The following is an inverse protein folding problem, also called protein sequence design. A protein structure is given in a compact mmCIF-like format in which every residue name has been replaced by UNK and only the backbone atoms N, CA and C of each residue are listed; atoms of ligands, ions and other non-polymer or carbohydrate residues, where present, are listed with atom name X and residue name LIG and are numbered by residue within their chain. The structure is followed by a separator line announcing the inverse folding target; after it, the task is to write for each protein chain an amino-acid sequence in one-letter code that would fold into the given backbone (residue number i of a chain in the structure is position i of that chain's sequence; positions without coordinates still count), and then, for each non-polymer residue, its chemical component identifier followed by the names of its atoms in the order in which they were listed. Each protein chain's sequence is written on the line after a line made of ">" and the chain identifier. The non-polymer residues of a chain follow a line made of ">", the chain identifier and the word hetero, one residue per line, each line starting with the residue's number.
data_IF_671787531606
#
_entry.id   IF_671787531606
#
_cell.length_a   1.000
_cell.length_b   1.000
_cell.length_c   1.000
_cell.angle_alpha   90.00
_cell.angle_beta   90.00
_cell.angle_gamma   90.00
#
_symmetry.space_group_name_H-M   'P 1'
#
loop_
_entity.id
_entity.type
_entity.pdbx_description
1 polymer ?
#
# COMPACT_ATOMS: atom_id res chain seq x y z
N UNK A 1 6.47 10.52 48.73
CA UNK A 1 6.11 9.64 47.67
C UNK A 1 4.69 8.64 47.69
N UNK A 2 5.49 7.57 48.02
CA UNK A 2 4.53 6.27 48.83
C UNK A 2 3.53 6.48 49.75
N UNK A 3 3.68 6.69 50.78
CA UNK A 3 2.84 7.52 51.82
C UNK A 3 2.15 8.53 51.08
N UNK A 4 2.28 9.23 50.23
CA UNK A 4 1.02 10.57 49.65
C UNK A 4 -0.04 9.65 49.02
N UNK A 5 0.84 8.98 47.85
CA UNK A 5 -0.58 8.30 47.35
C UNK A 5 -1.32 7.17 48.24
N UNK A 6 -0.92 6.54 49.15
CA UNK A 6 -1.63 5.83 50.02
C UNK A 6 -2.86 6.58 50.97
N UNK A 7 -1.91 8.23 51.06
CA UNK A 7 -3.08 8.62 51.93
C UNK A 7 -4.34 9.55 50.71
N UNK A 8 -4.03 9.37 49.29
CA UNK A 8 -5.01 10.06 48.81
C UNK A 8 -6.40 9.30 47.71
N UNK A 9 -5.76 8.11 47.32
CA UNK A 9 -6.55 7.34 47.13
C UNK A 9 -7.69 6.22 48.13
N UNK A 10 -7.20 6.12 49.62
CA UNK A 10 -8.52 5.72 50.50
C UNK A 10 -8.81 4.15 49.99
N UNK A 11 -8.28 3.49 49.83
CA UNK A 11 -8.47 2.28 48.94
C UNK A 11 -7.67 1.33 49.07
N UNK A 12 -7.77 0.59 50.29
CA UNK A 12 -6.92 -0.81 50.57
C UNK A 12 -6.74 -1.78 49.27
N UNK A 13 -5.50 -2.35 49.19
CA UNK A 13 -4.61 -3.01 48.23
C UNK A 13 -6.03 -4.48 47.85
N UNK A 14 -6.49 -4.30 48.58
CA UNK A 14 -7.47 -5.59 47.79
C UNK A 14 -8.70 -5.06 47.44
N UNK A 15 -9.37 -3.75 47.24
CA UNK A 15 -10.03 -3.14 45.88
C UNK A 15 -9.15 -2.59 45.22
N UNK A 16 -7.46 -2.62 45.15
CA UNK A 16 -6.92 -2.70 43.61
C UNK A 16 -7.12 -3.36 42.82
N UNK A 17 -6.98 -4.68 43.09
CA UNK A 17 -7.39 -5.92 42.35
C UNK A 17 -8.46 -5.91 42.27
N UNK A 18 -9.89 -5.85 42.89
CA UNK A 18 -10.86 -6.11 42.37
C UNK A 18 -11.87 -5.32 41.11
N UNK A 19 -10.55 -4.00 41.16
CA UNK A 19 -11.15 -3.57 40.04
C UNK A 19 -10.43 -3.39 39.02
N UNK A 20 -9.25 -4.19 38.74
CA UNK A 20 -7.99 -4.68 37.76
C UNK A 20 -9.02 -5.82 37.12
N UNK A 21 -9.30 -6.85 38.20
CA UNK A 21 -10.25 -8.34 37.41
C UNK A 21 -11.58 -7.64 36.98
N UNK A 22 -12.63 -7.27 37.42
CA UNK A 22 -13.55 -5.76 36.57
C UNK A 22 -13.13 -5.56 35.25
N UNK A 23 -12.24 -4.69 35.53
CA UNK A 23 -11.78 -4.08 34.27
C UNK A 23 -11.42 -5.11 33.26
N UNK A 24 -10.14 -6.25 33.44
CA UNK A 24 -9.93 -7.10 32.61
C UNK A 24 -10.93 -8.01 32.03
N UNK A 25 -12.32 -7.99 32.95
CA UNK A 25 -13.52 -9.06 32.80
C UNK A 25 -14.71 -8.35 31.66
N UNK A 26 -14.31 -7.11 31.50
CA UNK A 26 -15.30 -5.64 30.91
C UNK A 26 -14.72 -5.67 29.50
N UNK A 27 -12.79 -6.07 29.56
CA UNK A 27 -11.88 -6.06 28.22
C UNK A 27 -12.10 -7.31 27.37
N UNK A 28 -12.63 -8.55 28.39
CA UNK A 28 -12.69 -9.77 27.48
C UNK A 28 -13.97 -9.62 26.94
N UNK A 29 -14.79 -9.23 27.76
CA UNK A 29 -16.86 -9.44 26.80
C UNK A 29 -16.33 -8.17 25.60
N UNK A 30 -16.02 -7.52 25.86
CA UNK A 30 -16.38 -5.92 24.71
C UNK A 30 -15.51 -6.72 23.46
N UNK A 31 -13.97 -7.44 23.92
CA UNK A 31 -13.76 -8.05 22.64
C UNK A 31 -14.44 -9.45 21.98
N UNK A 32 -14.87 -10.11 22.94
CA UNK A 32 -15.95 -11.69 22.29
C UNK A 32 -16.62 -10.45 21.47
N UNK A 33 -17.30 -9.30 22.06
CA UNK A 33 -18.54 -9.05 21.54
C UNK A 33 -17.99 -8.41 19.70
N UNK A 34 -16.97 -7.78 19.79
CA UNK A 34 -16.54 -7.71 18.68
C UNK A 34 -15.90 -8.36 17.54
N UNK A 35 -15.57 -9.56 18.83
CA UNK A 35 -15.53 -10.56 17.46
C UNK A 35 -16.93 -11.04 16.89
N UNK A 36 -17.54 -11.29 17.76
CA UNK A 36 -18.65 -11.72 17.35
C UNK A 36 -19.66 -11.34 16.04
N UNK A 37 -19.88 -9.69 16.00
CA UNK A 37 -19.86 -8.75 15.16
C UNK A 37 -19.43 -9.35 14.04
N UNK A 38 -17.83 -9.02 13.82
CA UNK A 38 -17.27 -9.31 13.24
C UNK A 38 -17.70 -10.93 12.05
N UNK A 39 -17.68 -11.93 13.30
CA UNK A 39 -18.00 -13.10 12.59
C UNK A 39 -19.25 -13.31 11.69
N UNK A 40 -20.79 -12.27 12.61
CA UNK A 40 -21.79 -11.81 11.74
C UNK A 40 -21.62 -11.00 10.78
N UNK A 41 -20.73 -10.02 10.77
CA UNK A 41 -20.21 -9.54 9.35
C UNK A 41 -19.97 -10.18 8.27
N UNK A 42 -19.07 -10.96 8.40
CA UNK A 42 -18.25 -12.03 7.64
C UNK A 42 -19.16 -13.47 6.98
N UNK A 43 -19.90 -13.45 7.78
CA UNK A 43 -21.26 -14.20 7.41
C UNK A 43 -22.17 -13.34 6.60
N UNK A 44 -22.03 -12.35 6.77
CA UNK A 44 -23.31 -11.60 5.58
C UNK A 44 -22.58 -11.20 4.46
N UNK A 45 -21.04 -10.87 4.40
CA UNK A 45 -20.58 -10.31 3.62
C UNK A 45 -20.54 -11.88 2.16
N UNK A 46 -20.28 -13.27 3.19
CA UNK A 46 -20.38 -14.35 2.72
C UNK A 46 -21.71 -14.46 1.24
N UNK A 47 -23.01 -14.41 2.44
CA UNK A 47 -24.27 -14.39 1.02
C UNK A 47 -24.32 -13.57 0.21
N UNK A 48 -23.53 -12.09 0.33
CA UNK A 48 -23.82 -11.45 -0.79
C UNK A 48 -22.81 -11.46 -1.38
N UNK A 49 -21.97 -12.07 -1.70
CA UNK A 49 -20.71 -12.20 -2.50
C UNK A 49 -21.19 -13.40 -3.16
N UNK A 50 -21.40 -14.47 -2.89
CA UNK A 50 -22.38 -15.67 -3.72
C UNK A 50 -23.92 -15.46 -3.99
N UNK A 51 -24.22 -14.39 -3.46
CA UNK A 51 -25.50 -13.52 -4.47
C UNK A 51 -25.22 -13.07 -5.68
N UNK A 52 -24.00 -12.16 -5.74
CA UNK A 52 -23.35 -11.35 -6.43
C UNK A 52 -23.15 -12.54 -6.85
N UNK A 53 -22.42 -13.66 -6.96
CA UNK A 53 -21.47 -14.73 -7.37
C UNK A 53 -22.88 -15.43 -8.96
N UNK A 54 -24.21 -15.49 -8.07
CA UNK A 54 -24.98 -15.57 -9.30
C UNK A 54 -25.47 -14.66 -10.44
N UNK A 55 -25.71 -13.39 -9.82
CA UNK A 55 -25.79 -12.27 -10.71
C UNK A 55 -24.86 -11.93 -11.60
N UNK A 56 -23.70 -12.34 -11.39
CA UNK A 56 -22.60 -12.07 -12.17
C UNK A 56 -22.50 -13.18 -13.42
N UNK A 57 -22.79 -14.57 -12.60
CA UNK A 57 -22.75 -15.69 -13.82
C UNK A 57 -24.27 -15.20 -14.70
N UNK A 58 -25.23 -14.68 -14.23
CA UNK A 58 -25.91 -14.43 -15.18
C UNK A 58 -25.89 -13.48 -16.27
N UNK A 59 -25.26 -12.14 -15.47
CA UNK A 59 -24.46 -11.29 -16.46
C UNK A 59 -23.04 -11.88 -17.86
N UNK A 60 -22.32 -12.42 -16.80
CA UNK A 60 -21.76 -13.08 -18.36
C UNK A 60 -22.35 -14.24 -19.28
N UNK A 61 -23.29 -14.88 -18.61
CA UNK A 61 -24.20 -15.39 -19.97
C UNK A 61 -24.63 -14.42 -20.75
N UNK A 62 -25.71 -13.61 -20.47
CA UNK A 62 -26.02 -12.69 -21.56
C UNK A 62 -25.03 -11.89 -22.62
N UNK A 63 -24.16 -11.62 -21.86
CA UNK A 63 -22.69 -11.10 -22.06
C UNK A 63 -22.18 -12.28 -23.36
N UNK A 64 -22.03 -13.00 -23.04
CA UNK A 64 -21.84 -14.46 -23.80
C UNK A 64 -22.80 -14.62 -25.05
N UNK A 65 -24.35 -14.39 -24.73
CA UNK A 65 -25.20 -14.87 -25.76
C UNK A 65 -25.46 -13.44 -26.78
N UNK A 66 -24.80 -12.29 -26.40
CA UNK A 66 -24.78 -10.99 -26.83
C UNK A 66 -23.30 -11.39 -27.69
N UNK A 67 -22.61 -11.62 -27.35
CA UNK A 67 -21.29 -11.72 -28.03
C UNK A 67 -21.46 -12.83 -29.34
N UNK A 68 -22.22 -13.59 -29.49
CA UNK A 68 -22.42 -14.88 -30.21
C UNK A 68 -23.42 -13.98 -31.38
N UNK A 69 -24.28 -13.48 -30.72
CA UNK A 69 -25.54 -12.60 -31.86
C UNK A 69 -24.97 -11.46 -32.77
N UNK A 70 -23.15 -10.64 -31.56
CA UNK A 70 -22.99 -9.98 -32.59
C UNK A 70 -21.95 -10.48 -33.72
N UNK A 71 -21.07 -11.80 -32.91
CA UNK A 71 -20.91 -12.28 -34.08
C UNK A 71 -20.78 -12.78 -35.14
N UNK A 72 -22.38 -13.56 -34.90
CA UNK A 72 -23.26 -14.13 -36.29
C UNK A 72 -23.65 -12.90 -36.91
N UNK A 73 -23.85 -11.51 -36.56
CA UNK A 73 -24.51 -10.44 -37.38
C UNK A 73 -23.23 -10.05 -38.16
N UNK A 74 -21.93 -10.10 -37.73
CA UNK A 74 -20.42 -10.00 -38.15
C UNK A 74 -20.25 -10.27 -39.12
N UNK A 75 -20.39 -11.80 -38.84
CA UNK A 75 -19.93 -12.71 -40.01
C UNK A 75 -20.98 -12.50 -41.72
N UNK A 76 -22.32 -12.36 -41.08
CA UNK A 76 -23.36 -12.04 -41.92
C UNK A 76 -22.90 -10.84 -43.15
N UNK A 77 -22.66 -9.67 -42.11
CA UNK A 77 -22.20 -8.61 -42.50
C UNK A 77 -20.90 -8.81 -43.87
N UNK A 78 -20.01 -9.44 -43.22
CA UNK A 78 -18.57 -10.06 -43.75
C UNK A 78 -18.73 -10.62 -45.09
N UNK A 79 -20.18 -11.32 -44.72
CA UNK A 79 -20.50 -11.99 -46.24
C UNK A 79 -21.40 -11.35 -47.32
N UNK A 80 -21.84 -10.08 -47.01
CA UNK A 80 -22.60 -9.38 -47.36
C UNK A 80 -21.33 -8.23 -48.09
N UNK A 81 -20.53 -8.00 -47.56
CA UNK A 81 -19.56 -6.79 -48.14
C UNK A 81 -18.23 -7.42 -49.03
N UNK A 82 -18.05 -8.76 -48.80
CA UNK A 82 -16.60 -9.67 -49.49
C UNK A 82 -17.06 -9.04 -51.25
N UNK A 83 -15.54 -8.25 -51.45
CA UNK A 83 -15.91 -7.73 -52.87
C UNK A 83 -15.14 -8.89 -53.51
N UNK A 84 -15.61 -9.28 -54.81
CA UNK A 84 -15.47 -10.53 -55.99
C UNK A 84 -14.02 -10.57 -56.10
N UNK A 85 -12.92 -11.28 -56.01
CA UNK A 85 -11.75 -11.10 -55.86
C UNK A 85 -11.33 -11.09 -57.20
N UNK A 86 -10.23 -9.81 -57.80
CA UNK A 86 -9.48 -9.84 -58.88
C UNK A 86 -8.41 -9.95 -58.15
N UNK A 87 -7.05 -10.52 -59.23
CA UNK A 87 -6.17 -10.68 -58.80
C UNK A 87 -5.15 -9.86 -59.29
N UNK A 88 -3.94 -9.66 -58.56
CA UNK A 88 -2.86 -9.30 -59.07
C UNK A 88 -1.68 -8.85 -57.73
N UNK A 89 -0.66 -9.60 -57.50
CA UNK A 89 0.91 -9.74 -57.77
C UNK A 89 1.90 -8.28 -57.81
N UNK A 90 2.91 -8.50 -57.40
CA UNK A 90 3.91 -8.13 -57.73
C UNK A 90 4.53 -6.89 -56.36
N UNK A 91 5.63 -7.42 -55.81
CA UNK A 91 6.61 -7.17 -55.36
C UNK A 91 6.91 -5.71 -55.42
N UNK A 92 8.45 -5.70 -53.97
CA UNK A 92 9.27 -4.07 -53.58
C UNK A 92 10.18 -4.35 -52.68
N UNK A 93 11.59 -4.42 -52.90
CA UNK A 93 11.73 -4.39 -51.83
C UNK A 93 13.15 -3.48 -51.43
N UNK A 94 13.50 -2.96 -50.25
CA UNK A 94 14.81 -2.32 -50.11
C UNK A 94 14.38 -0.87 -49.46
N UNK A 95 15.54 -0.17 -48.93
CA UNK A 95 17.20 -0.15 -48.48
C UNK A 95 17.09 0.83 -47.44
N UNK A 96 18.46 0.36 -46.57
CA UNK A 96 18.94 0.33 -45.45
C UNK A 96 19.45 2.38 -45.40
N UNK A 97 19.71 3.00 -43.86
CA UNK A 97 21.28 3.55 -43.05
C UNK A 97 20.27 4.26 -42.12
N UNK A 98 21.36 4.16 -40.79
CA UNK A 98 22.28 4.10 -40.51
C UNK A 98 23.15 5.41 -39.97
N UNK A 99 23.19 5.64 -38.75
CA UNK A 99 24.15 6.85 -38.18
C UNK A 99 24.05 6.39 -36.95
N UNK A 100 25.64 6.16 -36.58
CA UNK A 100 26.06 6.37 -35.05
C UNK A 100 25.87 7.95 -34.17
N UNK A 101 25.71 7.72 -33.27
CA UNK A 101 26.00 8.44 -32.19
C UNK A 101 26.62 7.99 -30.64
N UNK A 102 27.43 8.77 -30.16
CA UNK A 102 28.32 8.57 -29.26
C UNK A 102 27.50 7.81 -27.90
N UNK A 103 28.36 6.80 -27.65
CA UNK A 103 27.92 6.23 -26.64
C UNK A 103 28.29 6.72 -24.96
N UNK A 104 27.00 7.80 -24.48
CA UNK A 104 27.28 8.25 -23.08
C UNK A 104 27.22 7.21 -22.58
N UNK A 105 27.98 7.01 -20.87
CA UNK A 105 27.72 5.81 -20.08
C UNK A 105 26.53 5.61 -20.11
N UNK A 106 26.48 4.36 -19.48
CA UNK A 106 25.02 3.77 -19.63
C UNK A 106 24.69 4.10 -17.64
N UNK A 107 24.41 5.02 -17.20
CA UNK A 107 23.41 4.90 -16.40
C UNK A 107 22.37 4.41 -16.06
N UNK A 108 21.85 3.01 -15.64
CA UNK A 108 20.69 2.26 -15.98
C UNK A 108 19.41 3.50 -15.96
N UNK A 109 18.46 3.44 -16.92
CA UNK A 109 17.40 4.04 -16.66
C UNK A 109 16.60 3.40 -15.24
N UNK A 110 16.19 4.76 -14.75
CA UNK A 110 15.24 4.34 -13.61
C UNK A 110 14.14 3.14 -13.96
N UNK A 111 13.51 2.34 -13.18
CA UNK A 111 12.95 0.81 -13.30
C UNK A 111 11.62 1.65 -13.60
N UNK A 112 11.29 3.04 -13.09
CA UNK A 112 9.49 3.70 -12.59
C UNK A 112 8.90 3.68 -14.03
N UNK A 113 8.22 3.06 -14.39
CA UNK A 113 7.14 3.03 -15.73
C UNK A 113 5.58 3.81 -14.78
N UNK A 114 5.31 3.65 -13.56
CA UNK A 114 3.84 4.41 -13.10
C UNK A 114 4.22 4.94 -11.38
N UNK A 115 3.95 6.16 -11.62
CA UNK A 115 4.09 7.03 -10.36
C UNK A 115 2.36 7.47 -9.89
N UNK A 116 2.10 6.53 -8.77
CA UNK A 116 0.77 7.37 -8.26
C UNK A 116 0.87 8.14 -7.44
N UNK A 117 0.36 9.43 -7.11
CA UNK A 117 0.23 10.48 -6.21
C UNK A 117 -0.63 10.93 -5.55
N UNK A 118 -0.85 10.82 -4.12
CA UNK A 118 -1.61 11.90 -3.45
C UNK A 118 -1.41 12.37 -2.14
N UNK A 119 -2.55 12.72 -0.96
CA UNK A 119 -2.10 13.51 -0.04
C UNK A 119 -1.28 11.94 0.87
N UNK A 120 -1.91 10.99 0.84
CA UNK A 120 -1.03 9.69 1.46
C UNK A 120 -2.59 9.06 2.32
N UNK A 121 -3.46 9.96 2.69
CA UNK A 121 -4.62 9.28 2.76
C UNK A 121 -6.01 9.25 1.85
N UNK A 122 -5.59 9.45 0.96
CA UNK A 122 -6.33 9.28 -0.55
C UNK A 122 -6.27 7.79 -0.32
N UNK A 123 -5.84 7.26 0.30
CA UNK A 123 -5.80 5.18 0.17
C UNK A 123 -5.09 4.81 -0.71
N UNK A 124 -3.65 5.33 -0.64
CA UNK A 124 -2.10 5.05 -1.22
C UNK A 124 -2.11 3.55 -0.92
N UNK A 125 -2.57 3.27 0.42
CA UNK A 125 -1.97 2.06 0.87
C UNK A 125 -3.01 0.86 -0.12
N UNK A 126 -4.03 1.13 -0.33
CA UNK A 126 -5.16 0.30 -0.85
C UNK A 126 -4.47 0.08 -2.60
N UNK A 127 -3.92 1.56 -3.34
CA UNK A 127 -3.89 1.39 -4.57
C UNK A 127 -2.24 0.43 -4.57
N UNK A 128 -1.31 1.15 -3.53
CA UNK A 128 -0.10 0.08 -3.61
C UNK A 128 -0.34 -1.35 -3.92
N UNK A 129 -1.36 -1.88 -2.97
CA UNK A 129 -1.72 -3.30 -2.95
C UNK A 129 -2.63 -3.47 -4.11
N UNK A 130 -3.19 -3.07 -4.96
CA UNK A 130 -4.08 -3.09 -6.39
C UNK A 130 -2.59 -3.39 -7.66
N UNK A 131 -1.74 -2.46 -7.38
CA UNK A 131 -0.21 -2.63 -8.37
C UNK A 131 0.13 -3.88 -8.08
N UNK A 132 0.91 -3.99 -7.44
CA UNK A 132 1.49 -4.99 -6.79
C UNK A 132 0.56 -6.24 -7.52
N UNK A 133 -0.31 -6.49 -7.19
CA UNK A 133 -1.11 -7.97 -7.82
C UNK A 133 -1.44 -7.85 -9.14
N UNK A 134 -1.29 -6.31 -9.69
CA UNK A 134 -1.43 -6.57 -11.53
C UNK A 134 -0.10 -6.98 -12.05
N UNK A 135 1.46 -6.75 -10.76
CA UNK A 135 2.80 -6.83 -11.52
C UNK A 135 2.49 -8.77 -11.00
N UNK A 136 2.10 -8.92 -9.64
CA UNK A 136 2.05 -10.21 -9.46
C UNK A 136 1.50 -11.65 -10.59
N UNK A 137 0.69 -11.07 -11.29
CA UNK A 137 -0.12 -11.70 -12.52
C UNK A 137 0.65 -11.61 -13.88
N UNK A 138 1.54 -10.44 -14.19
CA UNK A 138 2.30 -10.36 -14.83
C UNK A 138 3.89 -11.80 -14.42
N UNK A 139 3.97 -11.52 -13.34
CA UNK A 139 5.46 -12.99 -13.32
C UNK A 139 6.67 -12.12 -13.21
N UNK A 140 6.84 -10.88 -13.93
CA UNK A 140 8.03 -10.10 -14.29
C UNK A 140 9.12 -9.71 -12.89
N UNK A 141 8.36 -10.15 -11.52
CA UNK A 141 9.00 -9.67 -10.48
C UNK A 141 8.87 -8.39 -10.55
N UNK A 142 8.33 -7.53 -10.93
CA UNK A 142 8.50 -6.04 -10.93
C UNK A 142 7.39 -6.10 -9.66
N UNK A 143 7.73 -4.24 -8.50
CA UNK A 143 7.10 -4.43 -7.40
C UNK A 143 6.60 -2.71 -7.60
N UNK A 144 5.59 -2.91 -6.85
CA UNK A 144 5.02 -1.92 -6.55
C UNK A 144 5.11 -1.23 -4.94
N UNK A 145 6.06 -0.19 -5.24
CA UNK A 145 6.06 0.23 -3.75
C UNK A 145 5.53 1.64 -2.90
N UNK A 146 4.48 1.40 -1.64
CA UNK A 146 4.57 2.58 -1.06
C UNK A 146 4.96 3.33 -0.40
N UNK A 147 5.70 4.76 -0.65
CA UNK A 147 6.11 5.86 0.02
C UNK A 147 7.76 5.70 0.01
N UNK A 148 8.24 5.19 -1.34
CA UNK A 148 9.66 4.95 -1.21
C UNK A 148 10.13 6.19 -1.58
N UNK A 149 11.35 6.68 -0.96
CA UNK A 149 11.59 7.86 -0.72
C UNK A 149 11.33 9.04 -0.47
N UNK A 150 9.76 8.38 -0.23
CA UNK A 150 8.57 9.68 -0.09
C UNK A 150 9.00 10.94 1.11
N UNK A 151 9.54 10.23 2.52
CA UNK A 151 10.31 11.19 3.21
C UNK A 151 11.63 11.77 2.85
N UNK A 152 12.22 10.89 2.09
CA UNK A 152 13.64 11.89 2.38
C UNK A 152 13.41 13.16 1.14
N UNK A 153 12.59 12.61 -0.47
CA UNK A 153 12.02 13.85 -1.01
C UNK A 153 11.23 14.94 -0.29
N UNK A 154 10.41 14.73 0.43
CA UNK A 154 9.48 15.87 1.01
C UNK A 154 11.06 16.67 2.03
N UNK A 155 11.95 15.64 3.11
CA UNK A 155 12.80 17.13 3.66
C UNK A 155 13.75 17.31 2.51
N UNK A 156 14.44 17.11 1.30
CA UNK A 156 14.60 17.35 0.44
C UNK A 156 14.73 18.71 -0.27
N UNK A 157 13.24 18.55 -0.66
CA UNK A 157 12.43 19.80 -0.91
C UNK A 157 12.24 20.34 -0.23
N UNK A 158 11.95 20.43 1.25
CA UNK A 158 12.00 21.62 2.42
C UNK A 158 13.69 22.18 2.44
N UNK A 159 14.72 21.56 2.22
CA UNK A 159 15.67 22.18 2.67
C UNK A 159 16.35 22.97 1.52
N UNK A 160 16.06 22.51 0.45
CA UNK A 160 15.67 23.40 -1.05
C UNK A 160 15.39 24.53 -0.95
N UNK A 161 14.45 24.61 -0.38
CA UNK A 161 13.76 25.77 -0.11
C UNK A 161 14.00 26.66 0.79
N UNK A 162 14.35 26.01 2.03
CA UNK A 162 15.13 26.86 3.13
C UNK A 162 15.94 27.45 3.22
N UNK A 163 17.26 27.05 2.23
CA UNK A 163 18.57 27.29 2.31
C UNK A 163 19.16 27.41 0.82
N UNK A 164 17.96 27.16 -0.17
CA UNK A 164 18.09 27.37 -1.24
C UNK A 164 19.69 27.23 -2.32
N UNK A 165 20.33 26.01 -1.76
CA UNK A 165 21.66 25.28 -2.12
C UNK A 165 20.83 24.56 -3.14
N UNK A 166 21.49 24.88 -4.27
CA UNK A 166 21.52 24.45 -5.71
C UNK A 166 22.17 22.70 -5.72
N UNK A 167 22.52 22.67 -4.42
CA UNK A 167 23.42 21.11 -4.57
C UNK A 167 22.32 19.97 -3.71
N UNK A 168 21.34 20.56 -3.61
CA UNK A 168 20.07 19.53 -2.53
C UNK A 168 18.92 18.66 -4.38
N UNK A 169 19.22 20.05 -5.14
CA UNK A 169 18.26 19.93 -6.09
C UNK A 169 18.79 18.05 -6.88
N UNK A 170 20.45 18.35 -6.81
CA UNK A 170 20.74 17.29 -7.62
C UNK A 170 20.39 16.18 -6.88
N UNK A 171 20.57 16.10 -5.67
CA UNK A 171 20.12 15.03 -4.77
C UNK A 171 18.67 14.68 -4.73
N UNK A 172 18.18 15.30 -4.93
CA UNK A 172 16.69 14.75 -5.74
C UNK A 172 16.59 13.91 -6.57
N UNK A 173 17.68 14.69 -8.40
CA UNK A 173 17.37 14.62 -9.22
C UNK A 173 18.28 13.17 -9.24
N UNK A 174 19.04 12.72 -8.07
CA UNK A 174 19.66 11.27 -7.97
C UNK A 174 19.04 10.46 -7.88
N UNK A 175 18.17 10.87 -6.22
CA UNK A 175 17.31 9.90 -5.69
C UNK A 175 15.93 9.35 -6.81
N UNK A 176 15.61 9.99 -7.46
CA UNK A 176 14.41 10.03 -8.54
C UNK A 176 15.22 9.03 -9.87
N UNK A 177 16.46 9.31 -10.36
CA UNK A 177 16.83 8.32 -11.20
C UNK A 177 17.60 6.73 -10.75
N UNK A 178 17.84 6.64 -9.21
CA UNK A 178 18.00 5.97 -8.78
C UNK A 178 16.71 4.92 -8.09
N UNK A 179 15.72 4.78 -8.54
CA UNK A 179 14.49 4.42 -8.35
C UNK A 179 14.68 2.86 -8.70
N UNK A 180 14.38 2.06 -8.15
CA UNK A 180 14.41 0.59 -8.56
C UNK A 180 13.42 -0.44 -8.39
N UNK A 181 11.95 0.50 -8.60
CA UNK A 181 10.30 0.05 -8.34
C UNK A 181 9.85 0.94 -10.15
N UNK A 182 9.45 -0.62 -10.20
CA UNK A 182 8.40 -0.38 -11.74
C UNK A 182 7.38 0.98 -10.55
N UNK A 183 6.76 0.89 -10.03
CA UNK A 183 5.81 1.60 -9.21
C UNK A 183 5.75 2.05 -8.09
N UNK A 184 5.45 3.42 -7.95
CA UNK A 184 5.53 3.85 -6.55
C UNK A 184 4.44 4.84 -6.50
N UNK A 185 3.67 4.42 -4.98
CA UNK A 185 2.54 5.04 -4.88
C UNK A 185 2.94 5.59 -3.59
N UNK A 186 2.33 7.20 -3.21
CA UNK A 186 2.59 7.91 -1.97
C UNK A 186 2.27 9.49 -2.00
N UNK A 187 2.97 10.64 -0.89
CA UNK A 187 2.85 12.01 -1.19
C UNK A 187 3.86 12.79 -0.99
N UNK A 188 4.72 12.22 -1.42
CA UNK A 188 6.00 12.61 -1.27
C UNK A 188 6.62 13.31 -2.13
N UNK A 189 5.65 13.27 -3.43
CA UNK A 189 5.88 13.40 -4.77
C UNK A 189 5.89 14.81 -5.68
N UNK A 190 4.15 15.26 -5.14
CA UNK A 190 3.73 16.22 -5.42
C UNK A 190 5.12 17.36 -5.70
N UNK A 191 5.56 17.78 -4.62
CA UNK A 191 6.14 19.18 -5.00
C UNK A 191 7.10 19.04 -5.87
N UNK A 192 7.59 18.00 -6.03
CA UNK A 192 8.80 17.81 -7.50
C UNK A 192 8.66 16.82 -8.40
N UNK A 193 7.50 16.60 -8.78
CA UNK A 193 7.04 15.83 -9.36
C UNK A 193 7.13 17.22 -10.84
N UNK A 194 7.71 18.80 -11.01
CA UNK A 194 8.26 18.90 -12.31
C UNK A 194 9.89 18.48 -12.56
N UNK A 195 10.72 17.89 -11.44
CA UNK A 195 11.86 17.22 -11.21
C UNK A 195 11.52 16.01 -12.34
N UNK A 196 10.74 15.18 -11.53
CA UNK A 196 10.14 13.63 -12.03
C UNK A 196 10.17 13.92 -13.97
N UNK A 197 8.91 14.66 -14.32
CA UNK A 197 9.06 15.06 -15.28
C UNK A 197 9.87 15.46 -16.25
N UNK A 198 11.31 16.29 -16.13
CA UNK A 198 11.91 16.60 -16.54
C UNK A 198 13.01 15.30 -16.92
N UNK A 199 13.25 14.12 -15.43
CA UNK A 199 13.96 13.08 -15.81
C UNK A 199 13.07 12.18 -16.71
N UNK A 200 12.24 11.80 -16.00
CA UNK A 200 11.52 10.24 -16.86
C UNK A 200 9.70 10.66 -17.00
N UNK A 201 9.67 11.97 -17.34
CA UNK A 201 7.96 12.09 -18.36
C UNK A 201 7.21 11.43 -19.33
N UNK A 202 8.37 11.35 -20.14
CA UNK A 202 7.90 10.41 -21.11
C UNK A 202 8.04 8.73 -21.39
N UNK A 203 8.56 8.41 -19.51
CA UNK A 203 8.46 6.91 -19.54
C UNK A 203 7.89 6.34 -18.54
N UNK A 204 7.07 7.37 -18.01
CA UNK A 204 6.06 7.29 -16.44
C UNK A 204 4.48 7.66 -16.84
N UNK A 205 3.56 6.96 -16.58
CA UNK A 205 1.80 6.79 -16.20
C UNK A 205 2.46 7.47 -14.81
N UNK A 206 1.50 8.99 -15.09
CA UNK A 206 0.77 9.42 -13.49
C UNK A 206 -0.43 9.40 -13.53
N UNK A 207 -0.69 8.52 -12.11
CA UNK A 207 -1.63 8.37 -11.51
C UNK A 207 -2.12 9.71 -10.60
N UNK A 208 -2.99 9.97 -10.41
CA UNK A 208 -3.48 11.16 -9.28
C UNK A 208 -4.51 10.06 -8.62
N UNK A 209 -4.09 10.12 -7.48
CA UNK A 209 -5.79 9.53 -6.61
C UNK A 209 -6.00 10.71 -5.65
N UNK A 210 -6.86 10.79 -5.42
CA UNK A 210 -7.81 11.72 -4.35
C UNK A 210 -8.25 11.00 -3.70
N UNK A 211 -8.88 11.20 -2.41
CA UNK A 211 -10.41 11.40 -1.60
C UNK A 211 -11.34 12.39 -2.34
N UNK A 212 -12.55 12.27 -2.50
CA UNK A 212 -13.68 12.75 -2.76
C UNK A 212 -14.07 13.85 -1.14
N UNK A 213 -13.99 12.55 -0.20
CA UNK A 213 -14.35 13.19 0.78
C UNK A 213 -13.10 14.06 1.76
N UNK A 214 -12.71 15.16 1.40
CA UNK A 214 -11.78 16.41 1.73
C UNK A 214 -12.12 16.33 2.77
N UNK A 215 -13.18 16.38 4.23
CA UNK A 215 -13.17 16.22 5.40
C UNK A 215 -12.51 15.06 6.30
N UNK A 216 -13.06 14.25 5.39
CA UNK A 216 -12.38 13.09 6.40
C UNK A 216 -10.91 12.11 6.07
N UNK A 217 -10.79 13.09 4.95
CA UNK A 217 -9.15 12.95 4.41
C UNK A 217 -8.55 13.68 5.56
N UNK A 218 -8.55 15.08 5.45
CA UNK A 218 -8.26 16.20 6.86
C UNK A 218 -8.30 15.53 7.88
N UNK A 219 -9.30 14.97 8.68
CA UNK A 219 -9.51 14.48 9.72
C UNK A 219 -8.45 13.25 9.95
N UNK A 220 -8.46 12.45 9.07
CA UNK A 220 -7.54 11.40 9.20
C UNK A 220 -5.73 11.52 9.07
N UNK A 221 -5.49 13.21 8.57
CA UNK A 221 -4.21 13.71 8.82
C UNK A 221 -3.91 14.04 10.18
N UNK A 222 -5.05 14.70 10.35
CA UNK A 222 -4.96 15.20 11.55
C UNK A 222 -4.69 14.07 12.82
N UNK A 223 -5.65 13.21 13.08
CA UNK A 223 -5.54 11.94 13.83
C UNK A 223 -3.95 10.93 13.83
N UNK A 224 -3.63 11.13 12.31
CA UNK A 224 -2.13 11.00 12.31
C UNK A 224 -1.00 11.43 12.59
N UNK A 225 -1.82 12.42 12.92
CA UNK A 225 -0.80 13.75 13.27
C UNK A 225 0.04 13.64 14.89
N UNK A 226 -1.03 13.63 15.65
CA UNK A 226 -1.47 12.74 17.12
C UNK A 226 -0.60 11.28 17.13
N UNK A 227 -1.33 10.38 16.26
CA UNK A 227 -0.76 9.41 16.43
C UNK A 227 1.15 9.26 16.41
N UNK A 228 1.61 10.01 15.16
CA UNK A 228 2.61 9.73 15.26
C UNK A 228 3.05 11.10 14.89
N UNK A 229 3.54 12.04 15.76
CA UNK A 229 3.58 13.02 15.56
C UNK A 229 5.57 13.58 15.01
N UNK A 230 6.26 12.59 14.89
CA UNK A 230 7.62 12.41 14.62
C UNK A 230 7.99 12.41 13.00
N UNK A 231 6.15 12.34 12.06
CA UNK A 231 6.50 12.56 10.82
C UNK A 231 5.90 13.60 10.44
N UNK A 232 5.79 14.88 11.64
CA UNK A 232 5.08 15.98 10.66
C UNK A 232 5.62 17.75 11.70
N UNK A 233 6.69 17.79 11.73
CA UNK A 233 7.44 18.91 12.05
C UNK A 233 6.74 20.19 11.76
N UNK A 234 5.99 20.50 10.66
CA UNK A 234 5.26 21.45 10.71
C UNK A 234 4.33 21.59 11.29
N UNK A 235 3.65 20.40 11.20
CA UNK A 235 2.33 20.35 11.46
C UNK A 235 1.29 19.79 12.87
N UNK A 236 2.44 18.91 13.77
CA UNK A 236 2.56 18.51 15.19
C UNK A 236 3.22 19.82 16.04
N UNK A 237 2.84 19.69 17.18
CA UNK A 237 3.52 20.63 18.09
C UNK A 237 4.14 19.32 19.36
N UNK A 238 5.36 19.00 18.47
CA UNK A 238 5.83 18.12 19.48
C UNK A 238 6.98 17.78 19.31
N UNK A 239 8.17 17.74 20.41
CA UNK A 239 9.49 17.66 20.35
C UNK A 239 9.88 16.35 19.80
N UNK A 240 9.04 15.36 19.28
CA UNK A 240 9.40 14.09 18.74
C UNK A 240 9.60 14.67 17.47
N UNK A 241 8.77 15.45 17.27
CA UNK A 241 8.73 16.37 15.64
C UNK A 241 10.08 16.06 14.62
N UNK A 242 10.13 14.95 13.77
CA UNK A 242 11.91 15.01 13.35
C UNK A 242 11.66 15.07 11.74
N UNK A 243 10.68 14.79 10.72
CA UNK A 243 10.38 14.56 9.51
C UNK A 243 9.34 15.85 8.88
N UNK A 244 10.20 16.30 8.26
CA UNK A 244 9.49 17.65 7.20
C UNK A 244 8.51 16.87 5.93
N UNK A 245 7.23 17.64 6.35
CA UNK A 245 6.19 17.87 5.18
C UNK A 245 6.13 19.37 4.42
N UNK A 246 6.18 19.55 3.05
CA UNK A 246 6.10 20.99 2.63
C UNK A 246 5.14 21.91 2.91
N UNK A 247 4.93 22.83 3.08
CA UNK A 247 4.38 23.66 3.73
C UNK A 247 4.03 25.22 2.97
N UNK A 248 2.87 25.67 3.49
CA UNK A 248 2.75 27.28 2.79
C UNK A 248 4.28 28.09 2.09
N UNK A 249 4.66 28.22 3.60
CA UNK A 249 5.79 28.85 3.55
C UNK A 249 6.80 28.57 3.01
N UNK A 250 7.07 27.60 2.15
CA UNK A 250 8.11 26.69 1.84
C UNK A 250 7.78 26.96 -0.01
N UNK A 251 6.52 27.63 -0.35
CA UNK A 251 5.66 27.19 -1.62
C UNK A 251 6.09 29.39 -1.64
N UNK A 252 6.41 30.31 -0.61
CA UNK A 252 5.84 31.58 -0.55
C UNK A 252 4.77 32.08 -0.69
N UNK A 253 3.29 30.99 -0.05
CA UNK A 253 2.10 31.59 -0.18
C UNK A 253 1.48 32.04 0.95
N UNK A 254 2.39 32.41 2.02
CA UNK A 254 2.37 32.36 3.67
C UNK A 254 3.51 32.54 4.11
N UNK A 255 4.08 33.76 4.81
CA UNK A 255 5.21 33.49 6.09
C UNK A 255 5.45 32.77 7.35
N UNK A 256 6.32 32.31 7.73
CA UNK A 256 6.73 30.88 8.43
C UNK A 256 5.54 31.18 9.79
N UNK A 257 5.44 32.47 10.51
CA UNK A 257 4.88 32.80 11.40
C UNK A 257 3.49 32.76 11.49
N UNK A 258 2.65 33.01 10.18
CA UNK A 258 1.88 33.12 9.82
C UNK A 258 1.32 31.47 10.00
N UNK A 259 2.29 30.72 9.31
CA UNK A 259 1.51 28.99 9.07
C UNK A 259 1.44 28.50 10.60
N UNK A 260 2.60 28.82 11.49
CA UNK A 260 2.53 28.76 12.46
C UNK A 260 1.17 28.80 14.09
N UNK A 261 0.70 30.00 13.31
CA UNK A 261 -0.53 30.45 13.95
C UNK A 261 -2.05 29.18 13.31
N UNK A 262 -1.99 28.92 12.36
CA UNK A 262 -2.95 28.17 11.80
C UNK A 262 -3.33 27.32 12.71
N UNK A 263 -4.49 26.59 12.58
CA UNK A 263 -5.27 25.53 13.77
C UNK A 263 -4.06 24.25 12.53
N UNK A 264 -4.51 23.01 12.82
CA UNK A 264 -4.09 21.82 12.86
C UNK A 264 -4.86 21.31 11.62
N UNK A 265 -6.14 21.36 11.72
CA UNK A 265 -6.95 21.36 10.63
C UNK A 265 -7.08 22.42 9.06
N UNK A 266 -6.79 23.45 9.63
CA UNK A 266 -6.45 24.42 8.50
C UNK A 266 -4.88 24.17 8.03
N UNK A 267 -3.74 24.02 8.48
CA UNK A 267 -3.02 23.30 7.98
C UNK A 267 -2.72 22.13 7.19
N UNK A 268 -3.29 21.02 7.51
CA UNK A 268 -3.85 20.36 7.06
C UNK A 268 -5.25 20.36 5.49
N UNK A 269 -5.75 21.26 5.72
CA UNK A 269 -6.59 21.58 4.71
C UNK A 269 -5.79 22.34 3.37
N UNK A 270 -5.22 22.92 3.76
CA UNK A 270 -3.56 23.38 3.01
C UNK A 270 -3.26 22.54 2.01
N UNK A 271 -2.45 21.64 2.67
CA UNK A 271 -2.09 20.48 2.52
C UNK A 271 -2.71 19.78 1.39
N UNK A 272 -3.62 18.92 1.82
CA UNK A 272 -4.74 18.63 0.57
C UNK A 272 -4.80 19.18 -0.38
N UNK A 273 -5.23 20.56 -0.22
CA UNK A 273 -5.71 21.60 -1.93
C UNK A 273 -4.43 21.84 -2.27
N UNK A 274 -2.99 21.73 -1.73
CA UNK A 274 -1.79 22.11 -2.61
C UNK A 274 -1.35 20.69 -2.85
N UNK A 275 -1.39 19.81 -2.32
CA UNK A 275 -1.24 18.47 -3.12
C UNK A 275 -1.78 17.99 -4.56
N UNK A 276 -2.79 18.28 -4.07
CA UNK A 276 -3.74 18.35 -5.47
C UNK A 276 -4.01 19.17 -6.68
N UNK A 277 -3.83 20.38 -6.32
CA UNK A 277 -3.85 21.59 -7.41
C UNK A 277 -1.99 21.09 -7.77
N UNK A 278 -0.99 21.16 -6.83
CA UNK A 278 0.07 20.84 -7.67
C UNK A 278 0.17 19.30 -8.66
N UNK A 279 -0.32 18.23 -8.68
CA UNK A 279 -0.45 17.54 -9.56
C UNK A 279 -1.28 17.41 -10.50
N UNK A 280 -2.58 18.42 -10.61
CA UNK A 280 -3.12 18.58 -11.60
C UNK A 280 -2.75 19.74 -12.86
N UNK A 281 -1.92 20.69 -12.28
CA UNK A 281 -0.86 21.74 -12.40
C UNK A 281 0.15 21.16 -13.32
N UNK A 282 0.95 19.63 -12.60
CA UNK A 282 1.98 19.33 -13.68
C UNK A 282 1.33 18.17 -14.22
N UNK A 283 0.09 17.65 -14.33
CA UNK A 283 -0.69 16.35 -15.40
C UNK A 283 0.20 16.60 -16.23
N UNK A 284 -0.03 17.54 -17.42
CA UNK A 284 0.25 18.07 -18.51
C UNK A 284 1.54 17.84 -18.67
N UNK A 285 2.40 17.81 -17.66
CA UNK A 285 4.21 17.35 -18.36
C UNK A 285 4.26 15.91 -18.19
N UNK A 286 3.46 14.98 -18.30
CA UNK A 286 3.55 13.44 -18.78
C UNK A 286 2.31 12.99 -19.55
N UNK A 287 2.89 12.50 -20.47
CA UNK A 287 1.97 11.55 -21.89
C UNK A 287 0.78 10.68 -21.36
N UNK A 288 1.07 10.23 -20.44
CA UNK A 288 0.02 9.73 -20.26
C UNK A 288 -0.33 9.74 -18.55
N UNK A 289 -1.79 10.37 -18.34
CA UNK A 289 -2.29 10.37 -17.06
C UNK A 289 -3.40 9.68 -16.63
N UNK A 290 -3.86 9.72 -15.24
CA UNK A 290 -4.97 8.92 -14.83
C UNK A 290 -5.30 9.43 -13.33
N UNK A 291 -6.64 9.59 -13.65
CA UNK A 291 -7.07 10.64 -12.35
C UNK A 291 -8.40 9.61 -11.75
N UNK A 292 -7.91 9.06 -10.40
CA UNK A 292 -8.56 8.28 -9.50
C UNK A 292 -9.34 8.86 -8.17
N UNK A 293 -10.27 8.42 -7.88
CA UNK A 293 -11.00 8.94 -6.77
C UNK A 293 -10.83 7.63 -6.06
N UNK A 294 -10.70 7.56 -4.89
CA UNK A 294 -10.60 6.84 -3.20
C UNK A 294 -11.65 5.69 -3.41
N UNK A 295 -12.52 6.49 -3.54
CA UNK A 295 -14.10 5.83 -3.40
C UNK A 295 -14.39 5.01 -4.57
N UNK A 296 -13.52 5.19 -5.72
CA UNK A 296 -13.85 4.17 -7.19
C UNK A 296 -13.24 3.17 -7.22
N UNK A 297 -12.11 3.21 -6.25
CA UNK A 297 -11.43 1.95 -6.64
C UNK A 297 -11.96 1.06 -6.90
N UNK A 298 -12.75 0.14 -6.24
CA UNK A 298 -13.76 -1.00 -6.89
C UNK A 298 -13.78 -1.12 -8.36
N UNK A 299 -14.50 0.15 -8.68
CA UNK A 299 -14.81 -0.23 -9.88
C UNK A 299 -14.20 -0.69 -10.97
N UNK A 300 -14.80 -1.57 -11.83
CA UNK A 300 -14.28 -2.27 -12.73
C UNK A 300 -13.26 -1.65 -13.63
N UNK A 301 -14.10 -0.14 -14.20
CA UNK A 301 -14.05 0.43 -15.06
C UNK A 301 -12.07 1.31 -15.11
N UNK A 302 -12.06 1.33 -13.20
CA UNK A 302 -11.24 1.75 -12.55
C UNK A 302 -9.83 1.10 -13.13
N UNK A 303 -10.41 -0.41 -12.53
CA UNK A 303 -9.19 -1.21 -12.19
C UNK A 303 -8.75 -1.81 -13.27
N UNK A 304 -9.67 -1.73 -14.31
CA UNK A 304 -9.02 -1.57 -16.07
C UNK A 304 -8.02 -0.51 -15.86
N UNK A 305 -8.43 0.65 -16.08
CA UNK A 305 -7.31 1.85 -16.19
C UNK A 305 -6.30 1.89 -15.18
N UNK A 306 -6.32 1.24 -14.15
CA UNK A 306 -5.10 1.11 -13.54
C UNK A 306 -4.11 -0.30 -14.01
N UNK A 307 -4.91 -1.21 -14.46
CA UNK A 307 -4.25 -2.14 -15.12
C UNK A 307 -3.66 -2.15 -16.73
N UNK A 308 -4.29 -0.84 -17.32
CA UNK A 308 -3.47 -0.60 -18.25
C UNK A 308 -2.78 0.32 -17.98
N UNK A 309 -2.76 1.56 -17.08
CA UNK A 309 -1.39 2.06 -16.90
C UNK A 309 0.30 1.33 -16.29
N UNK A 310 -0.39 0.02 -15.84
CA UNK A 310 0.97 -0.53 -15.84
C UNK A 310 1.18 -1.66 -16.59
N UNK A 311 0.53 -1.49 -18.02
CA UNK A 311 1.09 -2.63 -19.30
C UNK A 311 0.27 -3.42 -18.75
N UNK A 312 -0.59 -3.58 -18.59
CA UNK A 312 -1.34 -5.46 -17.81
C UNK A 312 -2.89 -5.11 -18.81
N UNK A 313 -3.50 -6.39 -18.76
CA UNK A 313 -5.27 -6.41 -19.30
C UNK A 313 -5.45 -7.03 -17.92
N UNK A 314 -5.16 -7.47 -17.30
CA UNK A 314 -5.20 -8.13 -15.81
C UNK A 314 -5.50 -7.48 -15.09
N UNK A 315 -6.88 -6.53 -14.68
CA UNK A 315 -7.63 -5.87 -13.83
C UNK A 315 -7.31 -6.54 -12.29
N UNK A 316 -6.53 -5.92 -11.20
CA UNK A 316 -6.37 -6.29 -10.14
C UNK A 316 -8.00 -6.46 -9.41
N UNK A 317 -7.80 -7.22 -8.22
CA UNK A 317 -9.10 -7.46 -7.46
C UNK A 317 -9.72 -6.15 -6.97
N UNK A 318 -10.90 -5.88 -6.68
CA UNK A 318 -11.10 -4.46 -5.72
C UNK A 318 -10.25 -4.78 -4.11
N UNK A 319 -10.02 -3.94 -3.51
CA UNK A 319 -8.89 -3.98 -2.68
C UNK A 319 -9.31 -2.43 -1.97
N UNK A 320 -9.30 -2.54 -0.29
CA UNK A 320 -9.82 -1.41 0.11
C UNK A 320 -9.36 -1.58 1.52
N UNK A 321 -8.11 -1.26 1.76
CA UNK A 321 -7.52 -1.02 3.46
C UNK A 321 -7.45 1.01 3.75
N UNK A 322 -8.04 0.84 4.73
CA UNK A 322 -8.33 1.86 5.80
C UNK A 322 -9.61 2.05 6.14
N UNK A 323 -9.76 0.92 6.53
CA UNK A 323 -10.77 0.76 8.35
C UNK A 323 -9.41 1.64 9.15
N UNK A 324 -10.22 2.84 9.68
CA UNK A 324 -9.52 3.45 11.06
C UNK A 324 -10.06 2.44 11.59
N UNK A 325 -9.22 1.83 12.67
CA UNK A 325 -9.77 0.86 13.76
C UNK A 325 -9.99 1.89 15.03
N UNK A 326 -11.38 1.83 15.70
CA UNK A 326 -11.49 2.91 16.78
C UNK A 326 -10.14 2.24 18.13
N UNK A 327 -9.80 3.11 18.15
CA UNK A 327 -8.16 2.53 19.31
C UNK A 327 -8.41 3.16 20.53
N UNK A 328 -9.33 4.21 21.02
CA UNK A 328 -9.80 4.63 22.25
C UNK A 328 -9.44 3.72 23.41
N UNK A 329 -10.19 2.56 23.16
CA UNK A 329 -9.64 1.40 24.53
C UNK A 329 -8.27 1.28 24.07
N UNK A 330 -7.55 1.19 23.22
CA UNK A 330 -5.76 0.92 23.33
C UNK A 330 -5.07 1.92 23.99
N UNK A 331 -4.57 1.13 24.92
CA UNK A 331 -3.02 2.04 25.44
C UNK A 331 -2.38 3.40 24.47
N UNK A 332 -2.25 4.13 24.93
CA UNK A 332 -1.82 5.31 24.12
C UNK A 332 -0.52 4.66 23.13
N UNK A 333 0.34 4.61 24.01
CA UNK A 333 1.59 3.75 23.73
C UNK A 333 1.48 2.36 22.78
N UNK A 334 0.36 1.96 22.40
CA UNK A 334 0.37 0.70 21.23
C UNK A 334 -0.73 1.17 20.37
N UNK A 335 -1.22 2.65 20.25
CA UNK A 335 -2.25 2.96 19.27
C UNK A 335 -1.34 2.32 17.90
N UNK A 336 -0.11 3.28 17.64
CA UNK A 336 0.51 3.07 16.64
C UNK A 336 0.91 1.89 15.86
N UNK A 337 1.14 0.64 16.71
CA UNK A 337 1.64 -0.18 16.37
C UNK A 337 0.12 -1.21 16.00
N UNK A 338 -1.03 -1.28 16.64
CA UNK A 338 -2.28 -1.51 16.28
C UNK A 338 -3.07 -1.12 15.29
N UNK A 339 -3.18 0.44 14.90
CA UNK A 339 -3.38 1.20 13.88
C UNK A 339 -2.76 0.20 12.50
N UNK A 340 -1.55 -0.08 12.53
CA UNK A 340 -0.51 -0.63 11.48
C UNK A 340 -1.22 -1.69 10.88
N UNK A 341 -1.24 -2.66 12.46
CA UNK A 341 -1.41 -4.08 12.46
C UNK A 341 -3.10 -4.59 11.37
N UNK A 342 -4.12 -3.99 12.27
CA UNK A 342 -5.39 -3.67 11.96
C UNK A 342 -6.17 -2.95 10.82
N UNK A 343 -5.44 -1.81 10.54
CA UNK A 343 -5.42 -0.92 9.38
C UNK A 343 -5.31 -1.70 8.06
N UNK A 344 -4.24 -2.23 8.15
CA UNK A 344 -3.71 -2.68 6.85
C UNK A 344 -4.44 -4.39 6.76
N UNK A 345 -5.18 -4.52 7.83
CA UNK A 345 -5.73 -5.64 7.56
C UNK A 345 -6.80 -6.08 6.41
N UNK A 346 -6.61 -7.12 5.34
CA UNK A 346 -7.09 -7.37 3.61
C UNK A 346 -8.39 -8.00 4.94
N UNK A 347 -9.85 -7.98 5.33
CA UNK A 347 -10.42 -8.76 5.53
C UNK A 347 -11.19 -9.39 4.44
N UNK A 348 -11.21 -9.44 3.52
CA UNK A 348 -11.73 -10.55 2.06
C UNK A 348 -10.86 -11.36 1.85
N UNK A 349 -8.86 -11.33 2.30
CA UNK A 349 -8.50 -12.23 2.28
C UNK A 349 -8.25 -12.87 3.23
N UNK A 350 -8.74 -12.39 4.30
CA UNK A 350 -8.98 -13.40 5.63
C UNK A 350 -10.17 -14.81 5.61
N UNK A 351 -11.30 -13.88 4.98
CA UNK A 351 -11.81 -15.23 4.15
C UNK A 351 -11.84 -16.38 3.25
N UNK A 352 -10.55 -16.02 2.45
CA UNK A 352 -10.19 -16.28 1.34
C UNK A 352 -9.01 -17.17 1.37
N UNK A 353 -8.25 -17.23 2.41
CA UNK A 353 -6.55 -17.96 2.95
C UNK A 353 -6.65 -17.56 4.22
N UNK A 354 -6.89 -18.91 5.00
CA UNK A 354 -6.54 -19.61 6.53
C UNK A 354 -6.02 -19.05 7.15
N UNK A 355 -4.38 -18.80 6.42
CA UNK A 355 -3.15 -18.27 6.51
C UNK A 355 -2.82 -16.91 6.75
N UNK A 356 -3.84 -15.67 6.16
CA UNK A 356 -3.35 -14.70 5.93
C UNK A 356 -3.55 -13.97 6.65
N UNK A 357 -3.98 -14.17 7.81
CA UNK A 357 -3.87 -13.27 9.03
C UNK A 357 -2.70 -13.47 10.06
N UNK A 358 -2.66 -15.01 9.88
CA UNK A 358 -0.91 -15.27 10.52
C UNK A 358 -0.09 -14.67 10.30
N UNK A 359 0.14 -14.50 8.57
CA UNK A 359 1.53 -14.25 7.71
C UNK A 359 1.16 -12.51 8.11
N UNK A 360 -0.01 -12.14 7.89
CA UNK A 360 0.17 -10.60 8.36
C UNK A 360 0.68 -10.21 9.99
N UNK A 361 0.38 -10.58 11.03
CA UNK A 361 0.21 -10.86 12.28
C UNK A 361 2.07 -11.00 12.62
N UNK A 362 2.73 -11.87 11.95
CA UNK A 362 3.68 -12.20 12.00
C UNK A 362 5.22 -11.03 11.45
N UNK A 363 4.12 -10.83 9.93
CA UNK A 363 5.58 -9.65 9.17
C UNK A 363 5.49 -8.69 10.09
N UNK A 364 4.12 -7.89 11.09
CA UNK A 364 4.08 -7.09 11.13
C UNK A 364 4.40 -6.56 12.40
N UNK A 365 4.78 -7.88 13.15
CA UNK A 365 5.31 -8.06 14.30
C UNK A 365 6.93 -8.17 14.18
N UNK A 366 7.57 -9.02 13.12
CA UNK A 366 8.97 -8.91 13.22
C UNK A 366 9.30 -7.48 12.46
N UNK A 367 8.41 -7.07 11.31
CA UNK A 367 8.70 -5.84 11.22
C UNK A 367 8.96 -4.40 12.24
N UNK A 368 7.78 -4.40 13.52
CA UNK A 368 7.80 -3.76 14.44
C UNK A 368 8.81 -4.27 15.77
N UNK A 369 9.68 -5.01 15.65
CA UNK A 369 10.63 -5.46 16.78
C UNK A 369 11.74 -5.07 15.94
N UNK A 370 12.52 -5.12 14.27
CA UNK A 370 13.79 -5.37 13.49
C UNK A 370 13.66 -3.30 13.44
N UNK A 371 12.71 -2.82 13.40
CA UNK A 371 13.00 -1.42 13.35
C UNK A 371 12.37 -0.03 14.46
N UNK A 372 11.72 -0.89 15.71
CA UNK A 372 11.64 -0.25 16.86
C UNK A 372 12.06 -0.64 18.44
N UNK A 373 13.28 -1.24 18.34
CA UNK A 373 14.37 -1.33 19.65
C UNK A 373 13.85 -0.07 19.95
N UNK A 374 12.82 0.36 21.29
CA UNK A 374 12.65 0.84 22.09
C UNK A 374 13.87 1.19 22.65
N UNK A 375 14.59 2.85 22.76
CA UNK A 375 15.67 3.40 23.49
C UNK A 375 15.65 3.10 24.62
N UNK A 376 14.32 3.24 25.51
CA UNK A 376 14.81 2.96 26.70
C UNK A 376 15.08 2.23 27.48
N UNK A 377 16.17 2.02 28.87
CA UNK A 377 16.86 1.26 29.70
C UNK A 377 15.35 -0.02 30.03
N UNK A 378 16.21 -1.41 29.65
CA UNK A 378 15.19 -2.49 29.61
C UNK A 378 14.51 -2.82 28.68
N UNK A 379 14.45 -1.57 27.28
CA UNK A 379 13.71 -2.46 25.88
C UNK A 379 14.68 -3.76 25.78
N UNK A 380 15.68 -3.83 25.79
CA UNK A 380 16.17 -4.72 25.03
C UNK A 380 15.76 -6.10 25.61
N UNK A 381 15.94 -6.04 27.12
CA UNK A 381 15.14 -7.29 27.79
C UNK A 381 13.66 -7.74 27.79
N UNK A 382 12.77 -6.51 27.06
CA UNK A 382 12.01 -6.73 27.25
C UNK A 382 11.46 -7.55 25.44
N UNK A 383 12.52 -7.07 24.57
CA UNK A 383 12.58 -7.40 23.19
C UNK A 383 12.83 -9.26 23.20
N UNK A 384 14.01 -9.33 24.04
CA UNK A 384 14.75 -10.26 24.31
C UNK A 384 13.45 -11.53 25.03
N UNK A 385 12.84 -10.87 26.05
CA UNK A 385 11.92 -11.86 26.85
C UNK A 385 10.33 -11.96 25.86
N UNK A 386 9.63 -10.73 24.77
CA UNK A 386 8.75 -11.23 23.95
C UNK A 386 9.44 -11.75 22.59
N UNK A 387 10.80 -12.24 21.95
CA UNK A 387 11.07 -12.71 21.05
C UNK A 387 11.66 -14.45 21.63
N UNK A 388 11.83 -14.65 22.76
CA UNK A 388 11.71 -16.18 23.79
C UNK A 388 10.20 -16.53 24.00
N UNK A 389 9.37 -15.44 24.50
CA UNK A 389 7.88 -16.01 24.77
C UNK A 389 7.04 -16.23 23.21
N UNK A 390 7.43 -15.14 21.70
CA UNK A 390 7.03 -15.54 20.63
C UNK A 390 7.19 -16.98 20.29
N UNK A 391 8.74 -17.42 20.25
CA UNK A 391 9.26 -18.56 19.93
C UNK A 391 8.49 -20.15 20.68
N UNK A 392 8.75 -19.65 22.20
CA UNK A 392 7.60 -20.81 22.90
C UNK A 392 6.33 -21.02 22.27
N UNK A 393 5.46 -19.63 21.89
CA UNK A 393 4.32 -19.96 21.36
C UNK A 393 4.10 -20.51 20.08
N UNK A 394 4.77 -20.05 19.18
CA UNK A 394 4.80 -21.06 18.22
C UNK A 394 5.61 -22.33 17.51
N UNK A 395 6.47 -22.42 19.07
CA UNK A 395 6.98 -23.78 18.85
C UNK A 395 5.77 -24.79 19.83
N UNK A 396 5.05 -24.82 20.24
CA UNK A 396 3.80 -25.12 21.27
C UNK A 396 2.73 -24.97 19.90
N UNK A 397 2.71 -24.07 19.37
CA UNK A 397 1.55 -24.44 18.52
C UNK A 397 1.80 -25.27 17.10
N UNK A 398 3.17 -25.11 16.67
CA UNK A 398 3.72 -26.16 15.45
C UNK A 398 3.40 -27.41 16.60
N UNK A 399 3.50 -27.95 17.60
CA UNK A 399 3.00 -29.19 18.30
C UNK A 399 1.96 -29.66 17.76
N UNK A 400 0.59 -28.49 18.34
CA UNK A 400 -0.49 -28.90 17.64
C UNK A 400 -0.64 -29.11 16.50
N UNK A 401 -0.28 -28.22 15.37
CA UNK A 401 -0.06 -28.38 14.33
C UNK A 401 0.36 -29.80 13.88
N UNK A 402 1.25 -30.21 14.32
CA UNK A 402 1.91 -31.39 13.86
C UNK A 402 0.94 -32.88 14.41
N UNK A 403 0.36 -32.63 15.40
CA UNK A 403 -0.78 -33.48 15.91
C UNK A 403 -2.18 -33.58 14.77
N UNK A 404 -2.38 -32.24 14.51
CA UNK A 404 -3.31 -32.41 13.85
C UNK A 404 -2.84 -32.72 12.35
N UNK A 405 -2.07 -32.58 11.60
CA UNK A 405 -1.46 -33.12 10.58
C UNK A 405 -1.44 -34.57 10.63
N UNK A 406 -0.74 -35.47 11.84
CA UNK A 406 -0.52 -36.78 11.85
C UNK A 406 -2.37 -37.46 11.89
N UNK A 407 -3.45 -36.29 12.24
CA UNK A 407 -4.76 -37.27 13.06
C UNK A 407 -5.24 -36.73 11.13
N UNK A 408 -5.04 -36.31 10.29
CA UNK A 408 -5.41 -35.91 9.08
C UNK A 408 -4.19 -36.84 7.66
N UNK A 409 -3.38 -37.32 8.12
CA UNK A 409 -3.00 -38.23 7.44
C UNK A 409 -1.56 -38.15 6.68
N UNK A 410 -1.20 -36.51 6.66
CA UNK A 410 -0.38 -35.33 6.43
C UNK A 410 0.84 -35.42 7.05
N UNK A 411 1.94 -36.39 6.67
CA UNK A 411 3.13 -37.08 7.19
C UNK A 411 3.97 -35.85 7.23
N UNK A 412 5.06 -34.72 7.73
CA UNK A 412 5.90 -33.45 7.30
C UNK A 412 6.98 -34.37 7.08
N UNK A 413 7.42 -34.60 5.60
CA UNK A 413 8.68 -34.46 5.66
C UNK A 413 9.64 -33.37 5.86
N UNK A 414 10.20 -33.15 7.61
CA UNK A 414 10.57 -32.17 7.88
C UNK A 414 12.24 -31.91 7.98
N UNK A 415 12.68 -33.12 7.23
CA UNK A 415 14.40 -33.83 7.22
C UNK A 415 14.92 -32.53 6.27
N UNK A 416 13.99 -31.79 5.56
CA UNK A 416 14.61 -31.29 4.32
C UNK A 416 14.58 -29.72 4.61
N UNK A 417 14.27 -29.26 5.83
CA UNK A 417 13.93 -27.46 6.11
C UNK A 417 14.99 -26.90 7.04
N UNK A 418 15.56 -27.92 8.08
CA UNK A 418 16.54 -27.67 9.09
C UNK A 418 17.78 -27.70 8.66
N UNK A 419 18.33 -28.53 7.95
CA UNK A 419 19.60 -28.82 7.14
C UNK A 419 19.75 -28.32 5.82
N UNK A 420 20.05 -26.76 5.93
CA UNK A 420 20.50 -26.51 4.90
C UNK A 420 21.62 -27.24 3.27
N UNK A 421 20.98 -27.44 2.92
CA UNK A 421 21.70 -28.16 1.47
C UNK A 421 21.02 -28.84 0.62
N UNK A 422 20.54 -28.36 -0.25
CA UNK A 422 19.44 -29.09 -1.63
C UNK A 422 18.69 -27.97 -2.19
N UNK A 423 19.25 -27.07 -3.18
CA UNK A 423 18.64 -26.93 -3.99
C UNK A 423 18.37 -27.86 -5.30
N UNK A 424 16.94 -28.20 -5.30
CA UNK A 424 16.88 -28.63 -6.61
C UNK A 424 17.46 -28.20 -7.82
N UNK A 425 18.51 -28.25 -8.17
CA UNK A 425 19.18 -28.54 -9.57
C UNK A 425 17.76 -28.89 -10.77
N UNK A 426 17.60 -28.17 -11.01
CA UNK A 426 16.60 -28.07 -12.41
C UNK A 426 17.09 -30.12 -13.11
N UNK A 427 16.41 -30.88 -13.14
CA UNK A 427 17.23 -31.47 -14.37
C UNK A 427 16.69 -30.90 -15.65
N UNK A 428 17.39 -30.69 -16.25
CA UNK A 428 18.37 -31.03 -17.61
C UNK A 428 18.20 -32.07 -18.02
N UNK A 429 17.34 -32.89 -18.74
CA UNK A 429 17.36 -34.02 -19.74
C UNK A 429 16.01 -34.79 -20.44
N UNK A 430 15.08 -34.07 -20.77
CA UNK A 430 14.09 -35.25 -21.83
C UNK A 430 13.21 -34.21 -22.59
N UNK A 431 13.75 -34.32 -23.93
CA UNK A 431 14.02 -33.65 -25.21
C UNK A 431 14.70 -33.98 -26.57
N UNK A 432 15.12 -35.71 -26.41
CA UNK A 432 15.67 -35.79 -27.55
C UNK A 432 15.17 -37.28 -27.58
N UNK A 433 14.48 -37.55 -28.65
CA UNK A 433 13.62 -38.86 -29.39
C UNK A 433 12.41 -39.10 -28.82
N UNK A 434 11.50 -38.09 -29.90
CA UNK A 434 10.57 -38.69 -30.90
C UNK A 434 9.37 -37.56 -31.66
#
# INVERSE_FOLDING_TARGET
>A
MRRWIEARLGLGEASAANWLDADAKRFIEALQSELKAAKDDAQRYKRITEEMGVIMGRLRDERDSHKLEWESASAELRRLTRPRATTASANGAALRSGRDAPVLKNTPSSALRVLCVGTGRDGTTSLTRMMQEIFDHQGNGDRAVHEWGSRELNELFCRLKETKDSSIEEEIRQMIRDCPHACVVGNGYAAVLPIIAELLGDQITLVHLRRRDRAACIASLAENAELSPQNHVYYADSPAAERKRPTAFHFGEMTQPQWFELSLTDKFGWYYDKTHSLIERYANLFPNTLAVDTEDLAADSVRAALAHAAGSTEAPRAFHVNRFVDLRHVPADRRSFVQRLLGQLDVQMLAHDDLYGLRQVLNEMIYHLAHFPDAAPGALDELRWTLVEMHRLLDNRIGDVRELMERVGVVPDVAGVLNGQGAPRASKEAYLNS
#
